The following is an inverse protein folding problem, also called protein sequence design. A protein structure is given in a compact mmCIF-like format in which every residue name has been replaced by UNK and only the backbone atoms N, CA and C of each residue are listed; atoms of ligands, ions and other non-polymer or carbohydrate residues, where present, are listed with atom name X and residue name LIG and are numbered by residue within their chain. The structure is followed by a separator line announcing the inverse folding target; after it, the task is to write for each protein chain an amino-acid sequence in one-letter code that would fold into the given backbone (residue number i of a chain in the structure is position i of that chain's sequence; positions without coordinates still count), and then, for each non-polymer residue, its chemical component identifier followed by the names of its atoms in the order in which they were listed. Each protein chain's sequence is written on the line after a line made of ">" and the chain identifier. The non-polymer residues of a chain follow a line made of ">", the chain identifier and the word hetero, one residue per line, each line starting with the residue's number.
data_IF_112502041007
#
_entry.id   IF_112502041007
#
_cell.length_a   1.000
_cell.length_b   1.000
_cell.length_c   1.000
_cell.angle_alpha   90.00
_cell.angle_beta   90.00
_cell.angle_gamma   90.00
#
_symmetry.space_group_name_H-M   'P 1'
#
loop_
_entity.id
_entity.type
_entity.pdbx_description
1 polymer ?
#
# COMPACT_ATOMS: atom_id res chain seq x y z
N UNK A 1 14.45 -26.27 4.26
CA UNK A 1 14.49 -25.16 4.65
C UNK A 1 13.85 -24.55 5.67
N UNK A 2 14.43 -23.72 6.14
CA UNK A 2 13.86 -23.29 7.67
C UNK A 2 12.60 -22.19 7.23
N UNK A 3 11.54 -22.51 7.81
CA UNK A 3 10.61 -21.74 7.55
C UNK A 3 10.53 -20.36 8.29
N UNK A 4 10.71 -18.92 8.07
CA UNK A 4 10.58 -17.74 8.63
C UNK A 4 9.05 -17.59 9.26
N UNK A 5 9.31 -16.98 10.79
CA UNK A 5 7.89 -16.81 10.93
C UNK A 5 8.16 -15.14 11.23
N UNK A 6 7.08 -15.14 10.83
CA UNK A 6 6.13 -13.71 10.86
C UNK A 6 4.99 -13.11 11.77
N UNK A 7 5.48 -12.48 12.67
CA UNK A 7 4.56 -11.49 13.15
C UNK A 7 3.70 -10.43 12.33
N UNK A 8 1.98 -10.72 12.60
CA UNK A 8 1.29 -9.59 12.02
C UNK A 8 0.43 -9.54 12.88
N UNK A 9 -0.57 -7.75 12.73
CA UNK A 9 -1.28 -7.91 14.22
C UNK A 9 -2.72 -7.79 14.02
N UNK A 10 -2.68 -8.59 12.30
CA UNK A 10 -4.35 -8.65 11.96
C UNK A 10 -4.42 -9.91 11.15
N UNK A 11 -5.61 -10.94 11.39
CA UNK A 11 -5.73 -11.99 10.36
C UNK A 11 -6.06 -11.42 8.72
N UNK A 12 -6.94 -10.45 9.14
CA UNK A 12 -7.29 -10.12 7.85
C UNK A 12 -6.80 -8.61 6.89
N UNK A 13 -6.13 -8.36 7.32
CA UNK A 13 -5.51 -6.72 7.04
C UNK A 13 -3.96 -7.27 5.55
N UNK A 14 -3.79 -5.78 5.46
CA UNK A 14 -2.72 -6.20 4.11
C UNK A 14 -1.27 -6.76 4.58
N UNK A 15 -1.00 -6.60 5.67
CA UNK A 15 0.88 -7.27 6.21
C UNK A 15 0.31 -8.91 6.57
N UNK A 16 -1.08 -9.22 6.77
CA UNK A 16 -1.46 -10.88 6.70
C UNK A 16 -0.90 -11.18 5.31
N UNK A 17 -1.67 -10.49 4.32
CA UNK A 17 -1.64 -10.82 3.04
C UNK A 17 0.19 -11.12 2.34
N UNK A 18 0.52 -10.25 2.76
CA UNK A 18 1.86 -9.67 2.72
C UNK A 18 2.80 -10.88 3.10
N UNK A 19 2.53 -11.45 4.38
CA UNK A 19 3.00 -12.72 5.01
C UNK A 19 3.66 -14.21 3.92
N UNK A 20 1.74 -14.40 3.63
CA UNK A 20 1.33 -15.26 2.80
C UNK A 20 1.71 -15.12 1.50
N UNK A 21 2.17 -14.05 0.82
CA UNK A 21 2.53 -13.93 -0.09
C UNK A 21 3.98 -13.84 -0.46
N UNK A 22 4.89 -14.26 1.04
CA UNK A 22 6.12 -14.01 1.02
C UNK A 22 6.66 -15.61 1.44
N UNK A 23 5.75 -16.79 1.42
CA UNK A 23 5.35 -17.93 2.33
C UNK A 23 5.81 -18.00 3.72
N UNK A 24 5.63 -17.07 4.64
CA UNK A 24 6.06 -16.98 5.95
C UNK A 24 4.85 -17.97 6.79
N UNK A 25 5.72 -18.48 7.59
CA UNK A 25 4.45 -19.02 8.86
C UNK A 25 4.07 -17.79 9.68
N UNK A 26 2.80 -17.40 9.71
CA UNK A 26 2.41 -16.76 10.71
C UNK A 26 2.36 -16.69 12.16
N UNK A 27 2.63 -15.79 12.68
CA UNK A 27 2.24 -16.16 14.25
C UNK A 27 1.68 -15.12 15.17
N UNK A 28 0.96 -14.93 16.12
CA UNK A 28 0.44 -14.07 16.80
C UNK A 28 1.62 -13.48 18.02
N UNK A 29 2.16 -13.79 18.35
CA UNK A 29 3.19 -13.66 19.56
C UNK A 29 5.00 -13.21 18.83
N UNK A 30 5.11 -12.13 18.77
CA UNK A 30 6.07 -11.15 18.62
C UNK A 30 7.93 -11.90 18.94
N UNK A 31 7.50 -12.66 20.30
CA UNK A 31 8.59 -12.47 20.59
C UNK A 31 9.12 -13.91 19.82
N UNK A 32 8.18 -14.89 19.27
CA UNK A 32 9.00 -15.91 18.54
C UNK A 32 8.71 -15.92 17.08
N UNK A 33 9.04 -14.27 16.31
CA UNK A 33 9.19 -13.87 15.18
C UNK A 33 10.63 -13.02 15.06
N UNK A 34 10.85 -13.91 13.77
CA UNK A 34 12.12 -13.27 12.78
C UNK A 34 11.84 -12.04 12.03
N UNK A 35 10.45 -11.91 11.32
CA UNK A 35 10.00 -11.09 10.71
C UNK A 35 8.79 -9.99 11.74
N UNK A 36 8.58 -8.84 11.72
CA UNK A 36 7.39 -7.79 12.32
C UNK A 36 6.93 -7.21 10.79
N UNK A 37 5.54 -7.88 10.83
CA UNK A 37 5.09 -7.17 9.62
C UNK A 37 4.35 -6.25 9.93
N UNK A 38 4.56 -4.75 9.96
CA UNK A 38 3.57 -3.96 10.89
C UNK A 38 3.77 -2.64 10.31
N UNK A 39 3.01 -1.32 10.40
CA UNK A 39 3.13 0.13 10.23
C UNK A 39 4.51 0.26 11.29
N UNK A 40 5.35 0.50 10.91
CA UNK A 40 6.40 0.94 12.15
C UNK A 40 5.83 1.85 13.13
N UNK A 41 5.25 2.67 13.06
CA UNK A 41 4.94 3.59 14.13
C UNK A 41 3.74 2.74 14.91
N UNK A 42 3.04 2.18 14.73
CA UNK A 42 2.13 1.47 15.16
C UNK A 42 2.52 0.22 16.37
N UNK A 43 3.19 -0.06 15.46
CA UNK A 43 4.18 -1.49 16.72
C UNK A 43 5.16 -1.09 17.08
N UNK A 44 6.00 0.64 17.60
CA UNK A 44 6.31 1.00 18.34
C UNK A 44 5.43 1.33 19.85
N UNK A 45 4.48 1.92 19.31
CA UNK A 45 3.18 2.18 20.00
C UNK A 45 2.79 0.77 20.76
N UNK A 46 2.09 -0.30 20.18
CA UNK A 46 2.03 -1.51 20.92
C UNK A 46 2.91 -1.89 21.79
N UNK A 47 4.04 -1.62 21.58
CA UNK A 47 5.14 -2.53 22.15
C UNK A 47 6.03 -1.41 22.72
N UNK A 48 5.63 -0.43 23.16
CA UNK A 48 6.71 0.40 23.68
C UNK A 48 7.73 0.75 25.13
N UNK A 49 6.73 -0.74 25.60
CA UNK A 49 7.29 -0.77 27.18
C UNK A 49 8.13 -2.26 26.86
N UNK A 50 8.30 -3.01 25.64
CA UNK A 50 9.26 -4.30 25.62
C UNK A 50 10.51 -3.95 25.31
N UNK A 51 11.32 -4.22 25.75
CA UNK A 51 13.00 -4.07 25.44
C UNK A 51 13.55 -5.33 24.81
N UNK A 52 12.54 -6.28 24.66
CA UNK A 52 13.51 -7.61 24.49
C UNK A 52 12.61 -8.28 22.96
N UNK A 53 12.25 -7.12 22.09
CA UNK A 53 11.99 -7.39 20.69
C UNK A 53 13.01 -7.73 19.61
N UNK A 54 13.55 -9.18 19.12
CA UNK A 54 14.86 -8.84 18.25
C UNK A 54 14.14 -9.46 16.95
N UNK A 55 13.28 -9.00 16.24
CA UNK A 55 12.21 -9.28 15.03
C UNK A 55 12.91 -8.20 14.18
N UNK A 56 13.17 -7.92 12.77
CA UNK A 56 13.12 -7.43 11.60
C UNK A 56 12.01 -6.69 11.41
N UNK A 57 11.79 -5.77 11.48
CA UNK A 57 10.37 -4.51 11.79
C UNK A 57 10.08 -4.61 10.08
N UNK A 58 9.60 -4.73 9.05
CA UNK A 58 9.16 -4.57 8.07
C UNK A 58 7.54 -3.99 7.49
N UNK A 59 7.59 -2.84 6.87
CA UNK A 59 6.22 -2.10 7.12
C UNK A 59 6.61 -0.72 6.19
N UNK A 60 5.27 0.02 6.01
CA UNK A 60 4.94 1.13 5.52
C UNK A 60 4.47 2.12 6.76
N UNK A 61 4.36 3.31 6.31
CA UNK A 61 3.01 4.29 6.85
C UNK A 61 2.85 4.84 6.66
N UNK A 62 2.18 5.38 7.08
CA UNK A 62 0.94 6.74 6.34
C UNK A 62 1.14 7.95 7.71
N UNK A 63 1.49 7.53 8.41
CA UNK A 63 1.69 8.77 9.08
C UNK A 63 2.75 9.78 9.20
N UNK A 64 2.85 10.88 9.85
CA UNK A 64 4.09 12.28 9.83
C UNK A 64 4.97 11.34 10.90
N UNK A 65 5.85 11.19 10.38
CA UNK A 65 7.02 10.41 11.09
C UNK A 65 7.77 11.22 12.00
N UNK A 66 7.58 12.78 12.05
CA UNK A 66 8.02 14.10 12.54
C UNK A 66 7.51 14.14 13.79
N UNK A 67 6.16 13.64 14.16
CA UNK A 67 5.45 13.13 15.86
C UNK A 67 5.83 12.33 16.80
N UNK A 68 6.93 10.98 15.85
CA UNK A 68 7.27 9.57 16.94
C UNK A 68 8.48 9.51 16.44
N UNK A 69 9.46 10.48 16.58
CA UNK A 69 10.88 10.72 16.48
C UNK A 69 11.51 9.50 17.60
N UNK A 70 10.68 10.17 19.00
CA UNK A 70 11.41 9.64 19.77
C UNK A 70 10.96 7.97 20.12
N UNK A 71 10.36 7.49 20.01
CA UNK A 71 9.81 5.75 19.86
C UNK A 71 11.08 5.46 18.35
N UNK A 72 10.78 5.91 17.19
CA UNK A 72 11.48 5.26 15.96
C UNK A 72 12.93 5.19 16.43
N UNK A 73 13.55 6.34 17.12
CA UNK A 73 14.96 6.04 17.48
C UNK A 73 15.42 4.90 18.02
N UNK A 74 14.47 4.52 18.97
CA UNK A 74 14.96 3.22 20.11
C UNK A 74 15.05 2.05 19.39
N UNK A 75 14.15 2.15 18.11
CA UNK A 75 14.15 0.95 17.29
C UNK A 75 14.90 0.86 16.06
N UNK A 76 16.65 0.21 16.26
CA UNK A 76 17.17 0.54 15.21
C UNK A 76 17.47 -1.40 13.81
N UNK A 77 15.71 -1.92 14.29
CA UNK A 77 16.32 -3.46 13.55
C UNK A 77 14.60 -2.64 12.42
N UNK A 78 14.83 -1.92 11.56
CA UNK A 78 13.74 -1.86 10.69
C UNK A 78 13.72 -2.03 8.96
N UNK A 79 13.50 -2.52 8.31
CA UNK A 79 13.28 -2.10 6.72
C UNK A 79 11.99 -1.48 6.51
N UNK A 80 11.67 -0.45 5.38
CA UNK A 80 10.66 -0.30 4.66
C UNK A 80 10.19 -0.96 3.46
N UNK A 81 8.69 -0.72 3.37
CA UNK A 81 8.11 -1.16 1.93
C UNK A 81 8.44 0.03 0.73
N UNK A 82 8.68 0.95 0.71
CA UNK A 82 8.73 1.72 -0.18
C UNK A 82 10.01 2.99 -0.31
N UNK A 83 10.63 3.47 -0.98
CA UNK A 83 11.46 4.89 -1.32
C UNK A 83 10.82 6.00 -0.48
N UNK A 84 9.70 6.38 -0.80
CA UNK A 84 8.94 7.51 0.01
C UNK A 84 9.20 7.05 1.40
N UNK A 85 9.19 6.08 2.23
CA UNK A 85 8.86 5.82 3.19
C UNK A 85 10.43 6.21 3.66
N UNK A 86 11.37 5.43 3.21
CA UNK A 86 12.70 5.32 3.56
C UNK A 86 13.20 7.05 3.19
N UNK A 87 12.80 8.02 2.68
CA UNK A 87 13.61 9.48 2.45
C UNK A 87 12.56 10.09 3.54
N UNK A 88 11.65 9.81 3.73
CA UNK A 88 10.87 10.71 4.81
C UNK A 88 11.74 10.10 6.44
N UNK A 89 11.97 8.82 6.64
CA UNK A 89 12.59 8.73 7.85
C UNK A 89 13.80 9.27 7.91
N UNK A 90 14.96 9.28 6.54
CA UNK A 90 16.22 9.59 6.51
C UNK A 90 16.16 11.04 7.01
N UNK A 91 15.24 12.29 6.49
CA UNK A 91 14.98 13.51 6.35
C UNK A 91 14.75 13.99 8.08
N UNK A 92 14.28 12.61 8.86
CA UNK A 92 14.75 13.25 10.46
C UNK A 92 15.49 12.42 11.13
N UNK A 93 16.82 12.13 10.81
CA UNK A 93 17.54 11.96 11.34
C UNK A 93 17.53 9.80 11.52
N UNK A 94 16.71 9.38 10.96
CA UNK A 94 16.20 8.18 11.28
C UNK A 94 16.67 7.51 9.98
N UNK A 95 17.42 5.93 10.19
CA UNK A 95 17.91 5.02 9.34
C UNK A 95 17.71 4.03 9.13
N UNK A 96 16.35 3.40 8.00
CA UNK A 96 16.00 2.22 7.90
C UNK A 96 17.09 1.85 7.01
N UNK A 97 16.89 0.34 7.36
CA UNK A 97 18.43 -0.68 6.96
C UNK A 97 18.22 -0.73 5.69
N UNK A 98 17.11 -0.70 4.96
CA UNK A 98 16.65 -0.99 3.21
C UNK A 98 15.30 -0.93 3.05
N UNK A 99 14.91 -0.68 1.82
CA UNK A 99 13.76 -0.72 1.06
C UNK A 99 13.99 -2.42 0.38
N UNK A 100 12.95 -2.52 1.03
CA UNK A 100 11.90 -4.05 0.62
C UNK A 100 11.21 -4.19 -0.35
N UNK A 101 10.51 -4.15 -1.17
CA UNK A 101 8.99 -3.86 -1.59
C UNK A 101 8.40 -5.31 -1.16
N UNK A 102 7.30 -5.08 -1.15
CA UNK A 102 6.37 -6.01 -0.86
C UNK A 102 5.83 -6.61 -2.24
N UNK A 103 5.26 -7.93 -1.88
CA UNK A 103 5.26 -8.39 -3.47
C UNK A 103 3.89 -9.19 -3.40
N UNK A 104 3.15 -9.34 -4.96
CA UNK A 104 1.64 -9.91 -4.67
C UNK A 104 1.92 -11.08 -5.26
N UNK A 105 1.02 -11.75 -5.63
CA UNK A 105 0.64 -13.39 -6.08
C UNK A 105 -0.81 -12.55 -6.80
N UNK A 106 -0.72 -12.74 -7.80
CA UNK A 106 -2.08 -11.75 -8.75
C UNK A 106 -2.87 -13.67 -9.09
N UNK A 107 -3.96 -13.06 -9.42
CA UNK A 107 -5.17 -14.34 -10.15
C UNK A 107 -5.29 -13.52 -10.96
N UNK A 108 -5.36 -14.31 -12.17
CA UNK A 108 -6.14 -14.26 -13.32
C UNK A 108 -7.65 -14.26 -13.34
N UNK A 109 -8.61 -14.22 -13.00
CA UNK A 109 -10.04 -14.41 -13.27
C UNK A 109 -9.99 -14.41 -14.62
N UNK A 110 -10.60 -15.77 -15.47
CA UNK A 110 -10.97 -15.52 -16.88
C UNK A 110 -12.38 -14.81 -17.29
N UNK A 111 -12.51 -13.52 -17.16
CA UNK A 111 -13.60 -12.30 -17.06
C UNK A 111 -12.99 -11.28 -17.81
N UNK A 112 -14.48 -10.63 -18.58
CA UNK A 112 -14.89 -9.79 -19.37
C UNK A 112 -14.87 -8.47 -18.47
N UNK A 113 -14.06 -6.96 -19.07
CA UNK A 113 -14.25 -5.76 -18.20
C UNK A 113 -15.45 -5.37 -18.71
N UNK A 114 -16.19 -5.64 -17.43
CA UNK A 114 -17.84 -5.15 -17.80
C UNK A 114 -17.91 -3.73 -17.01
N UNK A 115 -17.20 -3.54 -16.30
CA UNK A 115 -17.21 -2.17 -15.16
C UNK A 115 -16.02 -1.18 -15.57
N UNK A 116 -16.75 -0.08 -15.74
CA UNK A 116 -15.40 1.47 -15.91
C UNK A 116 -14.69 1.61 -14.86
N UNK A 117 -14.87 2.23 -13.44
CA UNK A 117 -14.08 2.15 -12.42
C UNK A 117 -14.30 1.20 -11.66
N UNK A 118 -13.14 0.96 -10.54
CA UNK A 118 -12.75 0.46 -9.22
C UNK A 118 -12.39 1.20 -8.13
N UNK A 119 -12.75 1.51 -6.99
CA UNK A 119 -11.48 1.52 -6.20
C UNK A 119 -11.99 0.15 -4.61
N UNK A 120 -10.58 0.61 -4.17
CA UNK A 120 -10.95 -0.24 -2.57
C UNK A 120 -10.32 -0.02 -1.58
N UNK A 121 -10.77 -0.22 -0.35
CA UNK A 121 -9.46 1.07 0.41
C UNK A 121 -10.39 0.96 2.21
N UNK A 122 -9.63 0.43 2.94
CA UNK A 122 -10.08 1.09 4.66
C UNK A 122 -9.59 1.85 5.22
N UNK A 123 -10.79 3.16 5.82
CA UNK A 123 -10.17 4.12 6.52
C UNK A 123 -10.87 4.15 7.73
N UNK A 124 -10.09 4.66 8.83
CA UNK A 124 -10.51 4.19 10.27
C UNK A 124 -11.09 5.48 10.83
N UNK A 125 -10.47 6.54 10.53
CA UNK A 125 -10.51 7.80 11.09
C UNK A 125 -10.96 8.72 11.07
N UNK A 126 -10.51 8.92 9.56
CA UNK A 126 -11.06 9.99 8.67
C UNK A 126 -11.13 8.87 7.05
N UNK A 127 -11.64 9.69 6.06
CA UNK A 127 -11.59 9.30 4.46
C UNK A 127 -10.24 9.55 4.18
N UNK A 128 -9.19 9.24 4.60
CA UNK A 128 -8.52 8.56 3.99
C UNK A 128 -8.09 8.28 2.51
N UNK A 129 -9.24 7.48 2.35
CA UNK A 129 -8.86 6.71 1.00
C UNK A 129 -9.79 7.72 -0.02
N UNK A 130 -10.51 8.72 0.30
CA UNK A 130 -11.31 9.35 -0.55
C UNK A 130 -12.16 8.33 -1.27
N UNK A 131 -13.06 7.44 -0.26
CA UNK A 131 -14.27 6.63 -1.25
C UNK A 131 -15.42 7.68 -1.20
N UNK A 132 -15.84 8.68 -0.54
CA UNK A 132 -16.89 9.60 -0.76
C UNK A 132 -16.74 10.15 -1.70
N UNK A 133 -15.48 10.96 -1.74
CA UNK A 133 -14.87 11.73 -3.30
C UNK A 133 -15.13 10.42 -4.61
N UNK A 134 -15.36 9.36 -4.60
CA UNK A 134 -14.86 8.58 -5.81
C UNK A 134 -16.41 8.14 -5.79
N UNK A 135 -17.47 7.98 -4.60
CA UNK A 135 -18.68 7.91 -5.05
C UNK A 135 -19.20 9.56 -5.46
N UNK A 136 -18.91 10.83 -4.62
CA UNK A 136 -19.81 11.48 -5.61
C UNK A 136 -19.22 12.00 -6.83
N UNK A 137 -18.11 11.66 -7.39
CA UNK A 137 -17.22 11.94 -8.49
C UNK A 137 -18.35 10.95 -9.64
N UNK A 138 -18.36 10.00 -9.69
CA UNK A 138 -18.60 8.89 -10.17
C UNK A 138 -20.55 9.45 -10.64
N UNK A 139 -20.54 9.96 -9.38
CA UNK A 139 -22.63 10.25 -9.77
C UNK A 139 -22.73 11.39 -10.33
N UNK A 140 -21.34 12.67 -10.38
CA UNK A 140 -21.22 13.57 -10.76
C UNK A 140 -21.18 13.49 -12.74
N UNK A 141 -20.46 12.51 -13.33
CA UNK A 141 -20.40 11.74 -14.46
C UNK A 141 -21.36 11.33 -14.92
N UNK A 142 -22.44 10.27 -14.07
CA UNK A 142 -23.60 9.49 -13.97
C UNK A 142 -22.87 8.26 -14.50
N UNK A 143 -22.08 7.51 -13.89
CA UNK A 143 -21.20 6.29 -14.21
C UNK A 143 -21.02 5.70 -12.66
N UNK A 144 -21.71 5.79 -11.78
CA UNK A 144 -22.18 4.99 -10.10
C UNK A 144 -21.99 3.92 -10.52
N UNK A 145 -23.11 3.20 -11.64
CA UNK A 145 -23.86 1.96 -11.75
C UNK A 145 -22.70 1.22 -12.87
N UNK A 146 -21.41 1.88 -13.26
CA UNK A 146 -20.48 1.12 -13.97
C UNK A 146 -19.51 1.04 -12.64
N UNK A 147 -19.15 1.95 -11.98
CA UNK A 147 -18.09 1.56 -10.35
C UNK A 147 -18.63 1.10 -9.45
N UNK A 148 -17.24 0.33 -8.91
CA UNK A 148 -17.25 -0.63 -7.83
C UNK A 148 -16.50 -0.06 -6.96
N UNK A 149 -17.23 0.34 -5.62
CA UNK A 149 -16.61 0.85 -4.26
C UNK A 149 -16.52 -0.27 -3.20
N UNK A 150 -15.27 -0.45 -2.79
CA UNK A 150 -14.98 -1.57 -1.54
C UNK A 150 -14.52 -1.00 -0.77
N UNK A 151 -14.96 -0.94 0.12
CA UNK A 151 -14.51 -0.51 1.84
C UNK A 151 -15.39 0.00 2.72
N UNK A 152 -15.56 1.28 3.58
CA UNK A 152 -16.42 1.41 4.62
C UNK A 152 -17.08 2.75 4.74
N UNK A 153 -16.22 3.72 3.54
CA UNK A 153 -16.94 5.35 3.50
C UNK A 153 -17.32 5.30 1.74
N UNK A 154 -18.08 6.38 1.60
CA UNK A 154 -19.02 6.59 0.69
C UNK A 154 -20.28 6.03 0.45
N UNK A 155 -20.38 5.32 -0.46
CA UNK A 155 -21.68 4.20 -0.85
C UNK A 155 -21.17 2.89 -1.21
N UNK A 156 -20.27 2.27 -0.26
CA UNK A 156 -19.57 1.26 -0.73
C UNK A 156 -20.47 0.09 -1.14
N UNK A 157 -20.14 -1.37 -2.13
CA UNK A 157 -20.53 -1.80 -2.91
C UNK A 157 -20.53 -3.39 -1.93
N UNK A 158 -19.31 -3.37 -1.52
CA UNK A 158 -18.73 -4.64 -1.18
C UNK A 158 -17.63 -3.84 0.40
N UNK A 159 -17.88 -4.62 1.36
CA UNK A 159 -17.07 -4.52 2.12
C UNK A 159 -15.50 -4.91 2.23
N UNK A 160 -14.59 -4.14 2.51
CA UNK A 160 -12.82 -4.44 2.28
C UNK A 160 -13.14 -6.10 2.61
N UNK A 161 -13.24 -6.35 4.28
CA UNK A 161 -13.47 -7.44 5.01
C UNK A 161 -13.93 -8.74 4.36
N UNK A 162 -15.11 -8.37 3.95
CA UNK A 162 -15.58 -9.85 3.17
C UNK A 162 -14.99 -10.24 2.21
N UNK A 163 -14.34 -9.99 1.70
CA UNK A 163 -13.73 -10.21 0.25
C UNK A 163 -12.44 -11.54 0.74
N UNK A 164 -13.12 -11.97 -0.19
CA UNK A 164 -11.44 -13.39 -0.46
C UNK A 164 -10.76 -12.79 -1.78
N UNK A 165 -9.35 -12.69 -1.73
CA UNK A 165 -8.40 -12.75 -2.68
C UNK A 165 -9.07 -12.75 -4.04
N UNK A 166 -9.69 -14.50 -4.55
CA UNK A 166 -10.54 -14.55 -5.78
C UNK A 166 -11.32 -13.61 -5.57
N UNK A 167 -12.02 -13.43 -4.80
CA UNK A 167 -13.80 -12.44 -5.57
C UNK A 167 -12.80 -10.64 -5.33
N UNK A 168 -11.50 -10.35 -4.59
CA UNK A 168 -11.07 -9.10 -5.16
C UNK A 168 -10.40 -8.89 -6.28
N UNK A 169 -9.08 -9.76 -6.67
CA UNK A 169 -9.79 -10.32 -8.25
C UNK A 169 -10.28 -10.63 -9.21
N UNK A 170 -11.09 -10.89 -8.61
CA UNK A 170 -12.64 -10.79 -9.70
C UNK A 170 -13.10 -9.74 -9.62
N UNK A 171 -13.16 -8.77 -9.26
CA UNK A 171 -13.74 -7.12 -8.95
C UNK A 171 -12.34 -6.64 -9.99
N UNK A 172 -11.36 -6.90 -9.80
CA UNK A 172 -10.33 -5.80 -10.29
C UNK A 172 -10.35 -6.25 -11.91
N UNK A 173 -9.94 -7.52 -12.16
CA UNK A 173 -10.46 -7.92 -13.60
C UNK A 173 -11.67 -7.43 -14.29
N UNK A 174 -13.04 -7.27 -13.97
CA UNK A 174 -14.02 -6.49 -14.90
C UNK A 174 -13.88 -4.82 -14.44
N UNK A 175 -13.00 -4.45 -14.13
CA UNK A 175 -12.96 -3.00 -14.48
C UNK A 175 -12.14 -2.38 -15.28
N UNK A 176 -12.27 -1.31 -15.92
CA UNK A 176 -11.27 -1.17 -16.39
C UNK A 176 -10.27 -0.37 -15.97
N UNK A 177 -10.45 0.95 -14.97
CA UNK A 177 -9.94 1.78 -14.41
C UNK A 177 -9.65 1.62 -12.73
N UNK A 178 -8.41 1.62 -12.41
CA UNK A 178 -8.73 1.60 -10.49
C UNK A 178 -8.46 3.33 -10.11
N UNK A 179 -9.58 3.82 -9.63
CA UNK A 179 -9.50 5.19 -8.46
C UNK A 179 -8.95 5.21 -7.56
N UNK A 180 -7.36 5.62 -7.71
CA UNK A 180 -6.21 5.37 -6.71
C UNK A 180 -6.21 6.94 -5.89
N UNK A 181 -6.86 7.08 -5.25
CA UNK A 181 -7.42 8.56 -4.78
C UNK A 181 -6.84 9.01 -3.58
N UNK A 182 -6.03 8.10 -2.74
CA UNK A 182 -5.66 8.22 -1.09
C UNK A 182 -4.99 9.43 -0.65
N UNK A 183 -5.47 9.66 0.25
CA UNK A 183 -4.79 11.29 0.18
C UNK A 183 -3.84 10.83 1.32
N UNK A 184 -2.96 9.94 1.80
CA UNK A 184 -1.71 9.60 2.38
C UNK A 184 -1.82 7.42 1.92
N UNK A 185 -0.85 7.38 1.57
CA UNK A 185 -0.27 5.69 1.44
C UNK A 185 1.13 5.53 1.79
N UNK A 186 1.49 4.64 2.17
CA UNK A 186 2.73 3.81 2.36
C UNK A 186 3.10 3.51 1.19
N UNK A 187 2.46 2.54 0.60
CA UNK A 187 2.71 1.78 -0.58
C UNK A 187 1.72 1.40 -1.35
N UNK A 188 0.56 0.98 -1.10
CA UNK A 188 -0.30 0.91 -2.35
C UNK A 188 -1.08 -0.40 -2.68
N UNK A 189 -1.10 -1.35 -2.03
CA UNK A 189 -0.83 -2.62 -2.55
C UNK A 189 -2.50 -3.41 -3.59
N UNK A 190 -3.66 -2.42 -3.27
CA UNK A 190 -4.86 -2.41 -4.11
C UNK A 190 -4.35 -1.82 -5.79
N UNK A 191 -4.15 -0.86 -5.88
CA UNK A 191 -4.05 -0.39 -6.87
C UNK A 191 -2.97 -1.16 -7.86
N UNK A 192 -1.59 -1.94 -7.32
CA UNK A 192 -0.92 -2.76 -7.90
C UNK A 192 -1.40 -3.87 -7.95
N UNK A 193 -1.96 -4.80 -7.30
CA UNK A 193 -2.85 -5.84 -7.91
C UNK A 193 -4.13 -5.38 -9.01
N UNK A 194 -4.40 -4.27 -8.96
CA UNK A 194 -5.30 -4.26 -10.28
C UNK A 194 -4.55 -3.92 -11.51
N UNK A 195 -3.54 -3.18 -11.36
CA UNK A 195 -2.60 -3.31 -12.28
C UNK A 195 -2.22 -4.61 -13.06
N UNK A 196 -1.89 -5.73 -12.02
CA UNK A 196 -1.63 -7.17 -12.79
C UNK A 196 -2.43 -7.51 -13.38
N UNK A 197 -3.57 -7.16 -13.75
CA UNK A 197 -4.98 -7.32 -14.07
C UNK A 197 -5.26 -6.86 -15.54
N UNK A 198 -4.31 -5.81 -15.95
CA UNK A 198 -4.33 -4.90 -16.78
C UNK A 198 -5.11 -3.40 -16.66
N UNK A 199 -6.17 -3.07 -15.42
CA UNK A 199 -6.63 -2.40 -15.01
C UNK A 199 -5.86 -0.94 -14.27
N UNK A 200 -6.33 -0.18 -14.90
CA UNK A 200 -5.43 1.27 -15.29
C UNK A 200 -5.23 2.37 -13.99
N UNK A 201 -4.51 2.45 -12.97
CA UNK A 201 -4.58 3.64 -12.18
C UNK A 201 -5.24 4.79 -12.76
N UNK A 202 -5.86 5.80 -11.99
CA UNK A 202 -6.09 7.17 -12.15
C UNK A 202 -5.80 7.39 -10.44
N UNK A 203 -4.78 8.36 -10.75
CA UNK A 203 -4.20 7.54 -8.88
C UNK A 203 -3.37 9.43 -8.42
N UNK A 204 -3.47 9.91 -7.28
CA UNK A 204 -2.85 10.66 -6.61
C UNK A 204 -1.37 10.87 -6.99
N UNK A 205 -0.80 11.49 -7.39
CA UNK A 205 0.77 11.21 -7.39
C UNK A 205 1.55 11.73 -6.58
N UNK A 206 1.48 11.20 -5.66
CA UNK A 206 2.20 11.65 -4.37
C UNK A 206 2.39 10.72 -3.71
N UNK A 207 2.91 10.06 -2.25
CA UNK A 207 3.41 9.01 -1.23
C UNK A 207 3.86 7.83 -1.58
N UNK A 208 3.80 7.05 -1.68
CA UNK A 208 3.82 5.43 -1.73
C UNK A 208 3.63 5.42 -3.76
N UNK A 209 2.51 6.14 -3.96
CA UNK A 209 1.87 5.94 -5.32
C UNK A 209 2.47 6.30 -6.49
N UNK A 210 3.37 7.06 -5.75
CA UNK A 210 4.33 8.10 -6.98
C UNK A 210 5.71 7.15 -7.55
N UNK A 211 5.68 6.17 -6.90
CA UNK A 211 7.20 5.44 -7.27
C UNK A 211 6.73 4.08 -7.77
N UNK A 212 5.14 3.69 -7.31
CA UNK A 212 4.88 2.61 -7.49
C UNK A 212 3.66 2.09 -8.66
N UNK A 213 3.03 3.13 -8.66
CA UNK A 213 2.23 3.05 -9.94
C UNK A 213 2.66 3.78 -11.60
N UNK A 214 1.62 3.39 -12.11
CA UNK A 214 2.01 4.02 -13.68
C UNK A 214 0.91 3.87 -14.24
N UNK A 215 0.31 4.76 -15.57
CA UNK A 215 -1.00 5.07 -15.68
C UNK A 215 -1.45 6.44 -15.70
N UNK A 216 -2.68 7.08 -15.02
CA UNK A 216 -3.19 8.59 -15.48
C UNK A 216 -3.26 8.96 -14.20
N UNK A 217 -1.49 9.93 -13.51
CA UNK A 217 -1.72 10.78 -12.68
C UNK A 217 -2.21 11.82 -12.58
N UNK A 218 -2.48 12.50 -11.09
CA UNK A 218 -3.30 13.97 -11.02
C UNK A 218 -2.22 14.23 -9.58
N UNK A 219 -1.49 15.35 -9.84
CA UNK A 219 -0.49 16.36 -9.40
C UNK A 219 -1.53 16.72 -8.00
N UNK A 220 -0.46 16.42 -6.68
CA UNK A 220 -1.52 17.22 -5.55
C UNK A 220 -0.93 18.46 -5.37
N UNK A 221 -2.34 19.54 -5.29
CA UNK A 221 -2.14 20.96 -4.82
C UNK A 221 -1.55 21.20 -3.78
N UNK A 222 -1.68 20.34 -2.31
CA UNK A 222 -0.86 20.49 -1.11
C UNK A 222 -0.74 19.23 -0.23
N UNK A 223 0.06 19.77 0.49
CA UNK A 223 0.63 18.56 1.45
C UNK A 223 0.53 19.35 3.09
N UNK A 224 0.07 18.43 4.11
CA UNK A 224 -0.39 19.17 5.18
C UNK A 224 -0.35 17.68 6.16
N UNK A 225 0.11 18.45 7.59
CA UNK A 225 -0.42 17.55 8.48
C UNK A 225 -1.85 17.17 8.84
N UNK A 226 -2.55 16.18 9.40
CA UNK A 226 -4.28 16.03 10.07
C UNK A 226 -3.56 14.98 10.79
N UNK A 227 -4.33 15.98 11.92
CA UNK A 227 -3.78 15.14 13.61
C UNK A 227 -5.61 14.83 14.12
N UNK A 228 -5.72 13.92 14.07
CA UNK A 228 -7.30 13.16 14.20
C UNK A 228 -7.35 12.98 16.27
N UNK A 229 -6.24 12.78 16.53
CA UNK A 229 -5.95 12.85 17.76
C UNK A 229 -4.64 13.10 18.41
N UNK A 230 -4.28 13.10 19.69
CA UNK A 230 -2.91 13.17 20.15
C UNK A 230 -1.70 11.83 19.70
N UNK A 231 -2.18 10.74 18.88
CA UNK A 231 -2.12 9.97 18.64
C UNK A 231 -1.72 9.20 17.26
N UNK A 232 -2.65 10.42 16.48
CA UNK A 232 -2.63 9.50 15.09
C UNK A 232 -2.35 10.48 13.97
N UNK A 233 -1.52 11.17 13.93
CA UNK A 233 -1.27 12.47 13.60
C UNK A 233 -0.45 12.05 11.28
N UNK A 234 -1.31 12.31 10.06
CA UNK A 234 -1.08 11.55 9.34
C UNK A 234 -0.47 12.84 8.29
N UNK A 235 0.15 12.41 7.42
CA UNK A 235 0.90 13.02 6.46
C UNK A 235 -0.45 13.16 5.03
N UNK A 236 -0.36 14.01 4.69
CA UNK A 236 -2.06 14.20 3.91
C UNK A 236 -1.48 15.14 2.75
N UNK A 237 -1.94 14.73 1.31
CA UNK A 237 -1.85 15.33 0.32
C UNK A 237 -3.23 15.52 -0.47
N UNK A 238 -3.53 16.69 -0.72
CA UNK A 238 -5.04 17.18 -1.32
C UNK A 238 -4.77 17.05 -3.10
N UNK A 239 -5.83 16.81 -3.65
CA UNK A 239 -5.83 16.37 -5.20
C UNK A 239 -6.44 17.29 -5.43
N UNK A 240 -6.04 17.77 -6.56
CA UNK A 240 -6.89 18.85 -7.87
C UNK A 240 -8.04 18.39 -8.32
N UNK A 241 -9.07 18.47 -7.66
CA UNK A 241 -10.03 18.17 -8.34
C UNK A 241 -10.88 18.46 -9.75
N UNK A 242 -10.23 19.73 -10.37
CA UNK A 242 -10.16 20.03 -11.76
C UNK A 242 -9.23 18.81 -12.26
N UNK A 243 -8.20 18.62 -12.43
CA UNK A 243 -7.29 17.20 -12.84
C UNK A 243 -8.32 15.77 -12.89
N UNK A 244 -8.95 15.94 -11.69
CA UNK A 244 -9.66 14.26 -11.30
C UNK A 244 -10.55 14.30 -12.67
N UNK A 245 -11.58 15.73 -12.61
CA UNK A 245 -12.70 15.59 -13.42
C UNK A 245 -11.93 15.47 -14.98
N UNK A 246 -10.85 16.18 -15.20
CA UNK A 246 -10.48 15.75 -16.68
C UNK A 246 -9.73 14.47 -17.10
N UNK A 247 -9.67 13.48 -15.84
CA UNK A 247 -8.98 12.06 -16.14
C UNK A 247 -9.73 11.60 -16.09
N UNK A 248 -11.21 11.77 -15.38
CA UNK A 248 -12.21 10.92 -15.28
C UNK A 248 -12.72 11.09 -16.65
N UNK A 249 -12.96 12.55 -17.59
CA UNK A 249 -13.92 12.65 -19.11
C UNK A 249 -12.89 11.93 -19.82
N UNK A 250 -11.67 11.89 -19.44
CA UNK A 250 -10.11 11.25 -20.76
C UNK A 250 -10.41 9.99 -20.45
N UNK A 251 -11.06 8.98 -19.26
CA UNK A 251 -11.00 7.77 -19.24
C UNK A 251 -12.52 7.44 -20.11
N UNK A 252 -13.37 8.02 -19.84
CA UNK A 252 -14.43 7.68 -20.93
C UNK A 252 -14.82 8.51 -22.32
N UNK A 253 -13.70 8.89 -22.59
CA UNK A 253 -13.81 9.17 -23.69
C UNK A 253 -12.40 8.58 -24.90
N UNK A 254 -11.54 7.50 -24.23
CA UNK A 254 -10.79 6.93 -24.40
C UNK A 254 -10.70 5.79 -25.43
N UNK A 255 -9.81 5.96 -26.86
CA UNK A 255 -10.08 4.70 -27.27
C UNK A 255 -9.74 3.98 -26.86
N UNK A 256 -10.35 2.43 -27.49
CA UNK A 256 -10.11 1.67 -27.37
C UNK A 256 -8.41 0.64 -27.53
N UNK A 257 -7.70 1.46 -28.44
CA UNK A 257 -6.39 1.00 -28.81
C UNK A 257 -5.60 1.73 -27.44
N UNK A 258 -5.72 3.39 -26.88
CA UNK A 258 -4.88 3.32 -26.21
C UNK A 258 -5.29 3.10 -24.51
N UNK A 259 -6.20 2.50 -24.46
CA UNK A 259 -6.76 1.74 -23.37
C UNK A 259 -6.12 0.68 -23.31
N UNK A 260 -5.67 -0.43 -24.47
CA UNK A 260 -4.94 -1.51 -24.91
C UNK A 260 -3.74 -1.80 -24.33
N UNK A 261 -3.25 -0.37 -25.11
CA UNK A 261 -1.95 0.32 -24.85
C UNK A 261 -1.43 0.49 -23.46
N UNK A 262 -2.20 1.13 -22.84
CA UNK A 262 -1.79 2.08 -21.21
C UNK A 262 -1.94 0.03 -20.45
N UNK A 263 -3.33 -0.38 -20.95
CA UNK A 263 -3.48 -1.59 -20.05
C UNK A 263 -2.15 -2.63 -20.02
N UNK A 264 -1.84 -2.87 -20.92
CA UNK A 264 -0.33 -3.25 -20.92
C UNK A 264 0.82 -2.93 -20.43
N UNK A 265 0.77 -1.65 -20.16
CA UNK A 265 1.97 -0.70 -20.22
C UNK A 265 2.19 -1.09 -18.41
N UNK A 266 0.44 -1.06 -17.66
CA UNK A 266 0.46 -0.97 -16.48
C UNK A 266 0.70 -2.40 -16.09
N UNK A 267 0.23 -3.30 -16.62
CA UNK A 267 0.77 -4.85 -16.68
C UNK A 267 1.77 -5.01 -16.47
N UNK A 268 3.09 -4.66 -17.65
CA UNK A 268 4.35 -4.76 -17.79
C UNK A 268 4.76 -4.24 -16.19
N UNK A 269 4.45 -3.24 -15.52
CA UNK A 269 5.04 -2.39 -14.66
C UNK A 269 4.90 -3.22 -12.87
N UNK A 270 3.58 -3.96 -13.15
CA UNK A 270 2.97 -5.12 -11.99
C UNK A 270 4.06 -5.82 -11.72
N UNK A 271 4.79 -6.38 -12.88
CA UNK A 271 5.31 -7.83 -12.72
C UNK A 271 6.79 -7.53 -11.96
N UNK A 272 7.30 -6.20 -11.59
CA UNK A 272 8.09 -5.63 -10.48
C UNK A 272 8.03 -6.13 -9.13
N UNK A 273 6.35 -6.56 -8.50
CA UNK A 273 5.77 -6.67 -7.75
C UNK A 273 5.91 -7.87 -7.38
N UNK A 274 5.99 -9.19 -8.58
CA UNK A 274 5.54 -10.60 -8.39
C UNK A 274 6.11 -11.34 -7.15
N UNK A 275 5.79 -11.88 -6.63
CA UNK A 275 6.69 -12.47 -5.64
C UNK A 275 7.53 -13.63 -6.58
N UNK A 276 8.83 -13.61 -6.03
CA UNK A 276 9.83 -14.46 -6.55
C UNK A 276 9.45 -16.01 -5.86
N UNK A 277 9.98 -16.95 -5.95
CA UNK A 277 10.06 -18.05 -5.10
C UNK A 277 10.83 -18.20 -4.39
N UNK A 278 12.18 -17.24 -3.70
CA UNK A 278 13.20 -16.82 -2.99
C UNK A 278 13.12 -15.71 -2.05
N UNK A 279 12.94 -16.04 -0.76
CA UNK A 279 12.27 -14.64 0.43
C UNK A 279 13.80 -14.07 0.39
N UNK A 280 14.37 -13.77 -0.21
CA UNK A 280 15.30 -13.08 -0.70
C UNK A 280 15.56 -12.14 -0.14
N UNK A 281 14.85 -10.72 0.39
CA UNK A 281 15.33 -9.70 -0.03
C UNK A 281 15.76 -9.47 1.87
N UNK A 282 14.90 -9.45 2.75
CA UNK A 282 14.87 -9.58 4.24
C UNK A 282 15.95 -10.25 4.68
N UNK A 283 16.48 -11.54 4.10
CA UNK A 283 17.44 -12.22 4.67
C UNK A 283 18.56 -11.42 4.39
N UNK A 284 18.49 -10.99 2.79
CA UNK A 284 20.09 -9.95 2.89
C UNK A 284 20.02 -8.85 3.93
N UNK A 285 18.95 -8.00 4.04
CA UNK A 285 19.26 -6.67 4.96
C UNK A 285 19.34 -7.77 6.26
N UNK A 286 19.10 -8.88 7.02
CA UNK A 286 19.55 -9.43 8.24
C UNK A 286 21.04 -9.83 7.73
N UNK A 287 21.59 -10.04 7.22
CA UNK A 287 23.09 -10.91 7.00
C UNK A 287 24.09 -9.58 6.86
N UNK A 288 23.45 -8.31 5.98
CA UNK A 288 24.14 -6.88 6.09
C UNK A 288 24.47 -6.83 7.31
N UNK A 289 23.52 -6.30 8.38
CA UNK A 289 23.65 -5.83 9.41
C UNK A 289 24.32 -6.85 10.28
N UNK A 290 24.51 -7.98 9.84
CA UNK A 290 25.12 -8.78 10.84
C UNK A 290 26.89 -8.70 10.82
N UNK A 291 27.06 -8.45 9.31
CA UNK A 291 28.46 -8.45 8.91
C UNK A 291 28.89 -6.63 9.20
N UNK A 292 27.62 -5.32 9.35
CA UNK A 292 28.54 -4.22 9.66
C UNK A 292 28.56 -4.67 11.54
N UNK A 293 27.55 -5.20 12.09
CA UNK A 293 27.77 -5.09 13.73
C UNK A 293 29.00 -6.11 13.76
N UNK A 294 30.29 -6.86 13.36
CA UNK A 294 30.93 -7.99 13.00
C UNK A 294 32.38 -6.90 13.25
N UNK A 295 32.21 -6.09 11.82
CA UNK A 295 33.14 -4.72 12.00
C UNK A 295 33.01 -3.58 12.91
N UNK A 296 32.02 -3.49 13.63
CA UNK A 296 32.01 -2.29 14.88
C UNK A 296 32.67 -3.13 15.94
N UNK A 297 32.61 -4.21 16.39
CA UNK A 297 33.42 -5.11 17.20
C UNK A 297 34.73 -5.48 17.16
N UNK A 298 35.35 -4.91 16.01
CA UNK A 298 36.84 -5.24 15.74
C UNK A 298 37.38 -3.89 15.43
#
# INVERSE_FOLDING_TARGET
>A
MTTIKAYVPCEKCSYYQTALYEGYQVTHNVFDAEVCIDDPIMFLKRFRYIDDISCVLWGDTVYNALYYVNELRKYENFVVASYWNYLMFSKIGIKPITVVKRHIKPLFPNLKKDKLFITLGESRFFDRKNLTLVDNITREFNVRNETIIVGNMGNPDYSTFSLTENEKYTLYVRAKFFLALSKSEGFGLPPIEAMAVGTVPIFLNAHGYKENLTGLPIDPIDEYTECVDNDHCFRVWELSKHELRYEIQHALTMSRDEYEDLSEKVEKKSREYYATMEPFDIYQALRLREKERDRATL
#
